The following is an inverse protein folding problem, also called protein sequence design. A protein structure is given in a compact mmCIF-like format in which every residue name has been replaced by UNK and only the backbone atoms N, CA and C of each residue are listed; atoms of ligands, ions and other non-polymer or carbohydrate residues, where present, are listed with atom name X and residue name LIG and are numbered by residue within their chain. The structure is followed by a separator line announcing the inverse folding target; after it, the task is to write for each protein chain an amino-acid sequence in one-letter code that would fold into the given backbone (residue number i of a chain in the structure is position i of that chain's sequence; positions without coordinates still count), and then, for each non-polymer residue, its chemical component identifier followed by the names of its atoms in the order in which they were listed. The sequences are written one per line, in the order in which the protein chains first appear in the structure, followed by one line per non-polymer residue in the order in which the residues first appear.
data_IF_986198623655
#
_entry.id   IF_986198623655
#
_cell.length_a   1.000
_cell.length_b   1.000
_cell.length_c   1.000
_cell.angle_alpha   90.00
_cell.angle_beta   90.00
_cell.angle_gamma   90.00
#
_symmetry.space_group_name_H-M   'P 1'
#
loop_
_entity.id
_entity.type
_entity.pdbx_description
1 polymer ?
#
# COMPACT_ATOMS: atom_id res chain seq x y z
N UNK A 1 27.68 2.80 17.32
CA UNK A 1 26.37 2.25 17.97
C UNK A 1 25.77 2.07 17.14
N UNK A 2 24.38 1.23 16.73
CA UNK A 2 23.93 1.00 15.22
C UNK A 2 22.68 2.09 15.82
N UNK A 3 22.36 2.27 14.38
CA UNK A 3 20.87 3.01 14.56
C UNK A 3 19.66 1.67 14.77
N UNK A 4 18.37 2.06 15.05
CA UNK A 4 17.71 1.58 15.12
C UNK A 4 17.24 0.16 14.17
N UNK A 5 17.13 0.99 12.66
CA UNK A 5 16.63 0.21 11.33
C UNK A 5 17.86 -0.83 11.44
N UNK A 6 19.63 -0.27 11.40
CA UNK A 6 20.80 -1.18 11.11
C UNK A 6 20.28 -2.36 12.46
N UNK A 7 20.09 -2.59 13.76
CA UNK A 7 19.72 -3.82 14.73
C UNK A 7 18.40 -4.32 14.04
N UNK A 8 18.11 -4.18 13.81
CA UNK A 8 16.62 -4.55 12.70
C UNK A 8 17.05 -5.25 11.92
N UNK A 9 17.68 -4.95 10.55
CA UNK A 9 18.59 -5.87 9.32
C UNK A 9 19.60 -6.73 10.22
N UNK A 10 20.30 -6.11 10.79
CA UNK A 10 21.16 -7.23 11.97
C UNK A 10 20.49 -8.54 12.47
N UNK A 11 19.47 -8.38 13.10
CA UNK A 11 18.27 -9.21 13.34
C UNK A 11 17.75 -10.28 12.80
N UNK A 12 17.34 -9.26 11.35
CA UNK A 12 16.65 -10.47 10.56
C UNK A 12 17.94 -11.29 9.41
N UNK A 13 18.61 -10.39 9.61
CA UNK A 13 20.11 -11.47 8.70
C UNK A 13 20.97 -12.41 9.88
N UNK A 14 20.78 -12.33 10.96
CA UNK A 14 20.69 -13.28 12.11
C UNK A 14 19.93 -14.90 12.37
N UNK A 15 18.39 -14.55 11.72
CA UNK A 15 17.28 -14.99 11.37
C UNK A 15 17.35 -16.20 9.90
N UNK A 16 18.09 -15.09 8.97
CA UNK A 16 18.63 -15.73 7.85
C UNK A 16 19.71 -16.24 7.85
N UNK A 17 20.10 -16.30 8.72
CA UNK A 17 21.53 -17.69 8.56
C UNK A 17 21.08 -19.31 8.84
N UNK A 18 19.84 -18.90 9.84
CA UNK A 18 19.59 -20.00 9.79
C UNK A 18 18.90 -21.25 8.62
N UNK A 19 18.60 -20.33 7.42
CA UNK A 19 17.97 -20.99 6.31
C UNK A 19 16.69 -20.79 6.39
N UNK A 20 15.52 -20.27 7.08
CA UNK A 20 14.10 -20.35 7.10
C UNK A 20 13.46 -20.54 5.88
N UNK A 21 12.26 -21.24 5.83
CA UNK A 21 11.41 -21.04 4.68
C UNK A 21 10.50 -20.06 5.03
N UNK A 22 10.02 -19.90 6.04
CA UNK A 22 9.53 -19.11 6.60
C UNK A 22 9.72 -17.90 7.75
N UNK A 23 9.99 -16.46 8.03
CA UNK A 23 10.05 -15.55 8.94
C UNK A 23 9.00 -15.16 8.95
N UNK A 24 8.54 -15.18 10.50
CA UNK A 24 7.23 -14.08 10.99
C UNK A 24 8.11 -12.89 11.78
N UNK A 25 7.76 -11.35 11.11
CA UNK A 25 8.10 -10.30 11.55
C UNK A 25 6.61 -9.30 12.39
N UNK A 26 7.13 -9.28 13.76
CA UNK A 26 5.66 -8.60 14.48
C UNK A 26 6.19 -7.12 14.64
N UNK A 27 5.37 -6.16 14.04
CA UNK A 27 5.83 -4.62 13.69
C UNK A 27 7.51 -4.46 13.90
N UNK A 28 7.88 -4.71 12.84
CA UNK A 28 9.30 -4.56 13.37
C UNK A 28 9.83 -3.40 12.41
N UNK A 29 8.81 -2.25 12.40
CA UNK A 29 9.25 -0.95 11.91
C UNK A 29 8.86 0.33 12.53
N UNK A 30 8.07 -0.81 14.47
CA UNK A 30 7.43 0.35 14.87
C UNK A 30 8.23 1.72 15.81
N UNK A 31 9.53 1.56 15.66
CA UNK A 31 10.52 2.25 16.39
C UNK A 31 11.34 3.14 15.75
N UNK A 32 11.37 2.86 14.02
CA UNK A 32 12.17 3.29 13.00
C UNK A 32 11.52 4.72 12.54
N UNK A 33 12.46 5.42 12.30
CA UNK A 33 12.57 6.63 11.49
C UNK A 33 11.68 6.32 9.99
N UNK A 34 11.15 7.32 9.34
CA UNK A 34 10.36 6.69 8.18
C UNK A 34 11.45 6.32 7.08
N UNK A 35 12.74 6.60 7.09
CA UNK A 35 13.71 5.90 6.23
C UNK A 35 13.90 4.84 6.65
N UNK A 36 14.48 4.54 8.09
CA UNK A 36 14.78 2.85 8.34
C UNK A 36 13.71 1.92 8.29
N UNK A 37 12.83 2.70 8.28
CA UNK A 37 10.82 1.93 7.76
C UNK A 37 11.43 1.20 6.53
N UNK A 38 11.71 2.32 5.44
CA UNK A 38 12.09 1.86 4.26
C UNK A 38 13.18 1.00 3.77
N UNK A 39 14.18 0.76 4.82
CA UNK A 39 15.71 0.25 4.35
C UNK A 39 15.03 -1.22 5.08
N UNK A 40 14.10 -1.01 6.21
CA UNK A 40 13.91 -2.84 6.51
C UNK A 40 12.78 -3.40 5.73
N UNK A 41 12.03 -2.90 5.12
CA UNK A 41 11.22 -3.06 4.34
C UNK A 41 11.36 -3.64 3.22
N UNK A 42 12.15 -2.74 2.12
CA UNK A 42 13.34 -2.86 1.43
C UNK A 42 14.04 -4.20 1.05
N UNK A 43 14.13 -4.54 2.33
CA UNK A 43 15.60 -5.95 2.82
C UNK A 43 14.72 -6.93 3.31
N UNK A 44 13.35 -6.90 3.45
CA UNK A 44 12.66 -8.00 3.57
C UNK A 44 11.59 -8.52 1.95
N UNK A 45 11.29 -7.73 1.65
CA UNK A 45 11.30 -7.73 0.02
C UNK A 45 12.26 -8.12 -0.63
N UNK A 46 13.08 -7.99 -0.61
CA UNK A 46 14.88 -8.60 -0.99
C UNK A 46 14.60 -10.28 -1.05
N UNK A 47 14.35 -10.58 0.61
CA UNK A 47 14.19 -11.25 1.00
C UNK A 47 13.70 -12.63 0.11
N UNK A 48 12.38 -11.74 0.80
CA UNK A 48 11.51 -12.70 -0.40
C UNK A 48 11.51 -13.32 -1.90
N UNK A 49 11.70 -12.11 -2.72
CA UNK A 49 12.29 -12.28 -3.88
C UNK A 49 12.88 -13.29 -4.44
N UNK A 50 15.09 -13.00 -3.66
CA UNK A 50 15.91 -13.40 -3.95
C UNK A 50 16.26 -15.10 -3.50
N UNK A 51 15.39 -14.96 -2.28
CA UNK A 51 15.72 -16.65 -1.44
C UNK A 51 14.54 -17.36 -1.08
N UNK A 52 13.43 -16.62 -1.87
CA UNK A 52 11.96 -17.46 -2.13
C UNK A 52 11.65 -18.07 -0.74
N UNK A 53 11.59 -16.96 0.64
CA UNK A 53 11.34 -17.41 1.76
C UNK A 53 9.83 -16.45 1.94
N UNK A 54 9.44 -17.49 2.36
CA UNK A 54 7.72 -16.73 3.22
C UNK A 54 8.06 -15.90 4.25
N UNK A 55 7.16 -14.36 3.74
CA UNK A 55 7.22 -13.47 4.95
C UNK A 55 5.64 -13.53 5.45
N UNK A 56 5.75 -13.25 6.66
CA UNK A 56 4.59 -12.98 7.54
C UNK A 56 4.95 -11.65 8.09
N UNK A 57 3.98 -10.70 7.61
CA UNK A 57 4.40 -9.29 8.46
C UNK A 57 3.31 -8.71 9.05
N UNK A 58 3.48 -8.82 10.17
CA UNK A 58 2.43 -7.74 11.16
C UNK A 58 2.82 -6.63 11.09
N UNK A 59 1.72 -5.52 11.14
CA UNK A 59 2.31 -4.37 11.50
C UNK A 59 0.72 -3.86 11.17
N UNK A 60 0.66 -2.38 11.27
CA UNK A 60 -0.21 -1.59 10.97
C UNK A 60 0.03 -0.21 10.00
N UNK A 61 0.79 -0.06 9.89
CA UNK A 61 1.56 0.78 8.51
C UNK A 61 0.60 0.29 7.35
N UNK A 62 -0.16 1.20 6.62
CA UNK A 62 -0.42 0.27 5.42
C UNK A 62 0.57 1.14 4.45
N UNK A 63 1.06 1.64 4.67
CA UNK A 63 2.37 1.84 3.22
C UNK A 63 3.18 0.56 3.22
N UNK A 64 3.23 -0.44 4.41
CA UNK A 64 4.21 -1.54 3.98
C UNK A 64 3.32 -3.03 3.26
N UNK A 65 1.34 -2.74 3.58
CA UNK A 65 0.67 -3.73 3.50
C UNK A 65 0.76 -3.35 1.91
N UNK A 66 1.03 -2.59 0.99
CA UNK A 66 0.92 -2.47 -0.50
C UNK A 66 1.29 -3.68 -0.91
N UNK A 67 2.72 -3.70 -0.90
CA UNK A 67 3.83 -4.63 -1.34
C UNK A 67 3.38 -6.21 -0.83
N UNK A 68 2.41 -6.41 -0.26
CA UNK A 68 1.97 -8.16 0.23
C UNK A 68 1.75 -8.23 -1.34
N UNK A 69 1.86 -9.91 -1.14
CA UNK A 69 1.07 -10.33 -2.04
C UNK A 69 -0.54 -10.62 -1.91
N UNK A 70 -0.92 -10.74 -0.19
CA UNK A 70 -1.76 -11.03 0.41
C UNK A 70 -2.00 -10.54 1.46
N UNK A 71 -3.47 -10.18 1.82
CA UNK A 71 -3.54 -9.29 2.95
C UNK A 71 -4.82 -10.31 3.61
N UNK A 72 -4.20 -9.63 5.23
CA UNK A 72 -5.37 -10.75 6.35
C UNK A 72 -5.58 -9.62 7.05
N UNK A 73 -7.07 -9.13 7.10
CA UNK A 73 -7.15 -8.28 8.31
C UNK A 73 -8.01 -9.00 9.42
N UNK A 74 -7.61 -8.36 10.44
CA UNK A 74 -8.52 -9.31 11.84
C UNK A 74 -8.85 -8.55 12.89
N UNK A 75 -9.97 -8.87 13.61
CA UNK A 75 -10.63 -7.96 14.65
C UNK A 75 -10.81 -8.98 15.71
N UNK A 76 -10.84 -9.02 16.84
CA UNK A 76 -11.14 -9.64 17.94
C UNK A 76 -10.60 -11.17 17.57
N UNK A 77 -9.81 -11.28 17.43
CA UNK A 77 -9.31 -12.95 17.08
C UNK A 77 -9.77 -13.81 15.76
N UNK A 78 -10.55 -12.77 15.02
CA UNK A 78 -11.00 -13.39 14.11
C UNK A 78 -10.42 -12.94 12.50
N UNK A 79 -10.50 -13.12 11.06
CA UNK A 79 -10.11 -12.96 10.19
C UNK A 79 -11.81 -12.43 9.61
N UNK A 80 -11.10 -11.01 9.21
CA UNK A 80 -12.83 -10.47 8.48
C UNK A 80 -12.71 -10.03 7.29
N UNK A 81 -11.26 -10.00 6.72
CA UNK A 81 -11.36 -9.36 5.52
C UNK A 81 -9.41 -9.90 5.03
N UNK A 82 -10.06 -10.92 3.66
CA UNK A 82 -8.68 -11.41 3.25
C UNK A 82 -8.46 -10.86 1.38
N UNK A 83 -7.77 -10.77 0.97
CA UNK A 83 -7.48 -10.61 -0.14
C UNK A 83 -6.27 -10.24 -0.55
N UNK A 84 -6.17 -9.42 -1.92
CA UNK A 84 -4.56 -8.51 -2.63
C UNK A 84 -4.96 -6.83 -1.27
N UNK A 85 -3.77 -6.30 -1.47
CA UNK A 85 -3.31 -5.32 -1.16
C UNK A 85 -4.74 -4.26 -2.21
N UNK A 86 -4.94 -4.52 -3.27
CA UNK A 86 -6.23 -3.52 -3.76
C UNK A 86 -7.46 -4.12 -4.10
N UNK A 87 -7.88 -4.89 -3.70
CA UNK A 87 -9.36 -5.98 -2.96
C UNK A 87 -9.23 -5.56 -1.58
N UNK A 88 -8.35 -5.06 -1.22
CA UNK A 88 -8.64 -4.67 0.81
C UNK A 88 -9.14 -3.54 0.61
N UNK A 89 -7.85 -2.49 0.11
CA UNK A 89 -7.88 -0.99 -0.04
C UNK A 89 -8.92 -0.69 -1.18
N UNK A 90 -9.80 -1.16 -1.81
CA UNK A 90 -10.39 -0.50 -2.52
C UNK A 90 -11.63 -0.47 -1.63
N UNK A 91 -12.24 -1.59 -0.56
CA UNK A 91 -12.92 -1.13 0.04
C UNK A 91 -12.97 -0.42 1.59
N UNK A 92 -12.43 0.72 1.39
CA UNK A 92 -12.04 2.11 2.04
C UNK A 92 -13.40 2.42 3.58
N UNK A 93 -14.64 2.32 2.99
CA UNK A 93 -15.61 1.83 4.04
C UNK A 93 -15.46 0.79 5.33
N UNK A 94 -15.50 -0.07 4.81
CA UNK A 94 -15.25 -1.44 5.49
C UNK A 94 -14.06 -1.43 6.14
N UNK A 95 -12.85 -0.97 5.69
CA UNK A 95 -11.69 -1.13 6.52
C UNK A 95 -11.98 0.05 8.12
N UNK A 96 -12.32 0.98 7.56
CA UNK A 96 -12.37 2.02 8.74
C UNK A 96 -13.25 1.76 9.77
N UNK A 97 -14.19 0.39 9.47
CA UNK A 97 -15.45 0.21 10.19
C UNK A 97 -14.55 -0.98 11.42
N UNK A 98 -13.18 -1.28 10.92
CA UNK A 98 -12.23 -1.76 12.16
C UNK A 98 -11.07 -1.11 12.68
N UNK A 99 -10.82 0.53 12.30
CA UNK A 99 -10.95 1.15 12.86
C UNK A 99 -9.32 1.14 12.57
N UNK A 100 -9.03 0.68 11.42
CA UNK A 100 -7.62 0.45 10.64
C UNK A 100 -7.59 1.75 9.09
N UNK A 101 -6.70 2.49 8.97
CA UNK A 101 -6.17 3.58 7.75
C UNK A 101 -6.45 2.51 6.55
N UNK A 102 -6.07 3.73 5.29
CA UNK A 102 -6.00 3.18 4.33
C UNK A 102 -4.50 3.68 3.84
N UNK A 103 -3.68 3.45 2.71
CA UNK A 103 -2.89 4.32 2.42
C UNK A 103 -3.24 6.09 1.84
N UNK A 104 -2.47 6.99 2.31
CA UNK A 104 -2.75 8.05 2.34
C UNK A 104 -3.58 8.65 0.56
N UNK A 105 -2.67 7.70 -0.51
CA UNK A 105 -2.94 8.03 -1.98
C UNK A 105 -4.31 7.02 -2.21
N UNK A 106 -4.68 6.33 -1.35
CA UNK A 106 -6.31 5.47 -1.77
C UNK A 106 -7.16 6.60 -0.83
N UNK A 107 -6.70 7.27 0.51
CA UNK A 107 -7.64 7.78 0.71
C UNK A 107 -8.07 9.37 -0.11
N UNK A 108 -7.00 9.72 -0.43
CA UNK A 108 -7.16 11.26 -1.36
C UNK A 108 -8.09 10.38 -2.92
N UNK A 109 -7.76 9.41 -3.34
CA UNK A 109 -8.41 9.08 -4.55
C UNK A 109 -9.78 8.68 -4.46
N UNK A 110 -9.96 8.21 -3.36
CA UNK A 110 -11.52 8.19 -2.33
C UNK A 110 -12.20 9.07 -2.21
N UNK A 111 -11.33 9.99 -1.54
CA UNK A 111 -12.33 11.24 -1.09
C UNK A 111 -12.67 12.54 -2.91
N UNK A 112 -11.71 11.95 -3.41
CA UNK A 112 -11.65 13.09 -4.67
C UNK A 112 -12.71 12.30 -5.93
N UNK A 113 -12.76 10.62 -5.56
CA UNK A 113 -14.14 10.25 -6.31
C UNK A 113 -15.45 10.71 -5.52
N UNK A 114 -15.52 10.81 -4.46
CA UNK A 114 -16.71 11.07 -3.73
C UNK A 114 -16.87 12.58 -4.38
N UNK A 115 -15.75 13.13 -4.34
CA UNK A 115 -16.04 15.00 -4.98
C UNK A 115 -16.52 14.82 -6.88
N UNK A 116 -16.96 13.83 -6.65
CA UNK A 116 -17.48 13.61 -8.19
C UNK A 116 -16.05 13.26 -9.39
N UNK A 117 -14.95 12.76 -9.22
CA UNK A 117 -14.22 12.25 -10.35
C UNK A 117 -14.59 10.70 -10.32
N UNK A 118 -14.20 10.29 -11.23
CA UNK A 118 -14.24 9.02 -11.63
C UNK A 118 -12.54 8.10 -11.79
N UNK A 119 -11.93 8.37 -11.03
CA UNK A 119 -10.85 7.51 -10.81
C UNK A 119 -10.62 5.69 -10.73
N UNK A 120 -9.63 5.30 -11.03
CA UNK A 120 -9.79 3.64 -10.51
C UNK A 120 -10.10 3.52 -8.72
N UNK A 121 -10.83 2.60 -8.30
CA UNK A 121 -10.53 1.98 -7.47
C UNK A 121 -9.23 1.13 -6.45
N UNK A 122 -9.21 1.34 -5.65
CA UNK A 122 -8.11 0.89 -4.90
C UNK A 122 -6.40 0.90 -5.52
N UNK A 123 -6.67 2.33 -5.60
CA UNK A 123 -4.96 3.09 -6.30
C UNK A 123 -4.16 2.69 -5.06
N UNK A 124 -2.61 2.39 -5.11
CA UNK A 124 -1.73 2.20 -4.39
C UNK A 124 -0.55 2.89 -4.39
N UNK A 125 -0.44 3.43 -5.15
CA UNK A 125 0.70 4.26 -5.57
C UNK A 125 0.47 5.70 -5.84
N UNK A 126 1.52 6.45 -5.49
CA UNK A 126 1.26 8.47 -6.12
C UNK A 126 1.49 8.31 -7.41
N UNK A 127 2.14 7.46 -8.19
CA UNK A 127 2.47 7.60 -9.43
C UNK A 127 1.02 6.37 -9.95
N UNK A 128 0.56 5.63 -9.63
CA UNK A 128 -0.96 5.31 -10.66
C UNK A 128 -1.94 6.82 -9.92
N UNK A 129 -2.01 7.16 -9.08
CA UNK A 129 -2.54 8.11 -9.02
C UNK A 129 -2.71 9.54 -9.88
N UNK A 130 -1.42 9.96 -10.27
CA UNK A 130 -0.97 11.03 -10.81
C UNK A 130 -1.39 10.24 -12.49
N UNK A 131 -1.32 9.01 -12.35
CA UNK A 131 -1.53 8.87 -14.20
C UNK A 131 -3.01 8.68 -14.28
N UNK A 132 -3.62 8.60 -13.12
CA UNK A 132 -5.10 8.20 -13.13
C UNK A 132 -6.00 9.64 -13.19
N UNK A 133 -5.62 10.68 -12.73
CA UNK A 133 -5.53 12.20 -12.86
C UNK A 133 -5.22 12.71 -13.97
N UNK A 134 -4.13 12.68 -14.48
CA UNK A 134 -3.61 12.72 -15.87
C UNK A 134 -4.65 12.61 -17.40
N UNK A 135 -5.24 10.90 -16.50
CA UNK A 135 -5.85 10.12 -17.95
C UNK A 135 -7.82 11.42 -17.79
N UNK A 136 -7.89 11.98 -16.39
CA UNK A 136 -8.93 12.90 -16.26
C UNK A 136 -9.17 13.83 -17.02
N UNK A 137 -8.06 14.39 -16.71
CA UNK A 137 -7.77 15.99 -16.91
C UNK A 137 -7.81 15.83 -18.90
N UNK A 138 -7.44 15.16 -19.39
CA UNK A 138 -7.28 15.28 -20.87
C UNK A 138 -8.95 14.37 -21.08
N UNK A 139 -9.36 13.91 -20.50
CA UNK A 139 -11.11 13.50 -21.09
C UNK A 139 -11.75 15.11 -20.80
N UNK A 140 -11.26 15.56 -20.03
CA UNK A 140 -12.18 17.36 -19.92
C UNK A 140 -11.73 18.22 -20.56
N UNK A 141 -10.75 18.02 -20.77
CA UNK A 141 -10.47 19.15 -22.15
C UNK A 141 -10.71 18.41 -23.43
N UNK A 142 -11.30 17.42 -23.74
CA UNK A 142 -11.37 16.91 -25.44
C UNK A 142 -12.93 17.39 -25.65
N UNK A 143 -13.44 17.09 -24.01
CA UNK A 143 -15.63 17.09 -23.80
C UNK A 143 -15.02 18.26 -24.17
N UNK A 144 -14.41 19.69 -23.65
CA UNK A 144 -14.71 21.35 -23.90
C UNK A 144 -14.03 21.63 -25.30
N UNK A 145 -13.22 21.03 -25.88
CA UNK A 145 -12.69 21.26 -27.45
C UNK A 145 -14.46 20.77 -28.49
N UNK A 146 -15.03 19.85 -27.69
CA UNK A 146 -16.09 19.29 -28.66
C UNK A 146 -17.49 20.09 -28.83
N UNK A 147 -17.14 20.94 -27.76
CA UNK A 147 -18.55 21.61 -27.13
C UNK A 147 -18.30 23.06 -28.19
N UNK A 148 -17.58 23.66 -28.66
CA UNK A 148 -17.44 24.45 -29.02
C UNK A 148 -17.05 24.81 -30.51
N UNK A 149 -17.35 23.59 -31.04
CA UNK A 149 -17.62 23.58 -32.85
C UNK A 149 -18.99 23.50 -33.11
N UNK A 150 -20.07 23.30 -32.33
CA UNK A 150 -21.78 23.55 -32.22
C UNK A 150 -22.57 24.39 -32.43
N UNK A 151 -21.87 25.65 -32.22
CA UNK A 151 -22.24 26.66 -32.40
C UNK A 151 -22.17 27.65 -33.35
N UNK A 152 -21.79 27.55 -34.46
CA UNK A 152 -21.62 27.91 -35.84
C UNK A 152 -22.16 27.40 -37.12
N UNK A 153 -22.99 27.15 -37.56
CA UNK A 153 -23.51 26.62 -38.60
C UNK A 153 -25.39 27.62 -38.31
#
# INVERSE_FOLDING_TARGET
KLSGGQKQRVAIAGIMAMQPQCIVLDEPTAMLDPNGRKEVISTVRELNKKENVTVLLITHHMDEVVFADKVIVMDNGKIVMQGTPREIFSRVDEIKKYRLDVPQVTELAFELNKSGLNLPEGILTVEELVDALKIQLRKKETSKAGVISADYI
#
